data_IF_922760137629
#
_entry.id   IF_922760137629
#
_cell.length_a   1.000
_cell.length_b   1.000
_cell.length_c   1.000
_cell.angle_alpha   90.00
_cell.angle_beta   90.00
_cell.angle_gamma   90.00
#
_symmetry.space_group_name_H-M   'P 1'
#
loop_
_entity.id
_entity.type
_entity.pdbx_description
1 polymer ?
#
# COMPACT_ATOMS: atom_id res chain seq x y z
N UNK A 1 46.99 12.31 28.34
CA UNK A 1 45.78 12.40 27.91
C UNK A 1 45.62 11.93 26.19
N UNK A 2 44.85 10.98 26.55
CA UNK A 2 44.82 9.94 25.29
C UNK A 2 43.43 10.44 24.36
N UNK A 3 43.64 10.96 23.18
CA UNK A 3 42.33 11.63 22.98
C UNK A 3 41.81 10.37 21.69
N UNK A 4 40.23 9.85 22.82
CA UNK A 4 40.21 8.88 22.12
C UNK A 4 39.31 9.44 20.67
N UNK A 5 39.35 9.34 19.33
CA UNK A 5 39.10 9.36 18.29
C UNK A 5 37.37 8.84 18.27
N UNK A 6 36.29 9.35 18.39
CA UNK A 6 35.24 9.51 17.98
C UNK A 6 34.93 8.06 16.75
N UNK A 7 34.75 6.67 17.12
CA UNK A 7 34.25 5.87 16.48
C UNK A 7 32.99 6.44 15.57
N UNK A 8 33.06 6.47 14.03
CA UNK A 8 31.90 6.51 13.46
C UNK A 8 31.16 5.68 13.12
N UNK A 9 29.86 6.60 13.59
CA UNK A 9 28.53 6.16 13.99
C UNK A 9 28.69 4.86 13.12
N UNK A 10 27.85 3.82 13.60
CA UNK A 10 27.93 2.29 13.27
C UNK A 10 26.83 2.32 11.27
N UNK A 11 25.82 3.31 11.48
CA UNK A 11 24.87 3.57 11.34
C UNK A 11 25.03 5.01 10.40
N UNK A 12 24.59 5.63 9.43
CA UNK A 12 24.39 6.69 8.73
C UNK A 12 22.70 7.34 9.54
N UNK A 13 23.07 8.72 9.80
CA UNK A 13 21.79 9.11 10.22
C UNK A 13 20.64 8.70 9.34
N UNK A 14 19.12 8.81 10.06
CA UNK A 14 18.42 8.62 9.24
C UNK A 14 17.67 10.13 8.16
N UNK A 15 16.97 9.48 7.48
CA UNK A 15 16.75 10.53 6.11
C UNK A 15 15.78 11.86 7.29
N UNK A 16 15.19 11.21 8.01
CA UNK A 16 14.04 12.18 8.89
C UNK A 16 15.08 13.23 10.21
N UNK A 17 16.54 13.49 10.10
CA UNK A 17 17.25 14.33 10.67
C UNK A 17 18.02 14.79 9.60
N UNK A 18 18.09 14.49 8.28
CA UNK A 18 18.75 15.57 7.40
C UNK A 18 17.96 16.69 7.24
N UNK A 19 18.58 17.69 7.05
CA UNK A 19 17.79 19.16 6.61
C UNK A 19 17.32 19.09 5.51
N UNK A 20 15.57 19.14 5.77
CA UNK A 20 14.45 19.21 4.52
C UNK A 20 14.03 20.55 4.58
N UNK A 21 12.85 20.62 3.56
CA UNK A 21 12.29 21.55 3.78
C UNK A 21 10.76 21.04 4.53
N UNK A 22 9.94 22.29 4.62
CA UNK A 22 8.93 22.25 5.06
C UNK A 22 7.92 20.84 4.38
N UNK A 23 7.33 20.17 4.95
CA UNK A 23 6.28 19.30 4.89
C UNK A 23 5.41 20.44 3.93
N UNK A 24 4.80 20.05 2.65
CA UNK A 24 3.89 21.14 1.50
C UNK A 24 2.24 20.93 1.83
N UNK A 25 2.29 19.91 2.08
CA UNK A 25 1.09 19.58 2.56
C UNK A 25 0.14 19.93 3.63
N UNK A 26 -0.96 20.78 3.13
CA UNK A 26 -1.31 21.45 4.54
C UNK A 26 -3.00 21.93 4.12
N UNK A 27 -4.03 21.53 5.47
CA UNK A 27 -5.22 22.05 5.08
C UNK A 27 -5.51 23.32 3.98
N UNK A 28 -6.80 23.20 3.23
CA UNK A 28 -6.69 24.24 2.46
C UNK A 28 -5.92 24.22 1.00
N UNK A 29 -4.96 23.27 1.37
CA UNK A 29 -3.52 23.78 -0.05
C UNK A 29 -4.75 23.29 -1.10
N UNK A 30 -4.26 24.16 -2.59
CA UNK A 30 -5.10 23.92 -3.95
C UNK A 30 -3.59 23.61 -4.48
N UNK A 31 -4.19 22.62 -5.42
CA UNK A 31 -2.68 21.81 -6.05
C UNK A 31 -3.86 20.99 -7.61
N UNK A 32 -2.90 21.66 -8.40
CA UNK A 32 -3.25 20.85 -9.84
C UNK A 32 -2.16 19.57 -10.34
N UNK A 33 -3.01 18.47 -11.03
CA UNK A 33 -1.65 17.28 -10.62
C UNK A 33 -2.50 16.79 -12.24
N UNK A 34 -1.42 16.56 -12.70
CA UNK A 34 -1.38 16.14 -14.39
C UNK A 34 -1.98 14.16 -14.75
N UNK A 35 -2.80 14.00 -15.27
CA UNK A 35 -2.79 12.66 -15.50
C UNK A 35 -1.48 11.74 -15.76
N UNK A 36 -1.06 10.84 -15.80
CA UNK A 36 0.05 9.87 -15.61
C UNK A 36 -0.23 8.36 -15.81
N UNK A 37 -0.21 7.66 -17.31
CA UNK A 37 -0.23 6.43 -17.44
C UNK A 37 0.69 5.32 -16.84
N UNK A 38 0.47 5.08 -15.83
CA UNK A 38 1.17 3.82 -14.61
C UNK A 38 2.05 3.32 -15.34
N UNK A 39 3.32 2.93 -15.43
CA UNK A 39 4.04 1.33 -16.07
C UNK A 39 3.74 0.48 -15.28
N UNK A 40 4.40 -0.65 -15.80
CA UNK A 40 4.11 -2.09 -14.96
C UNK A 40 4.76 -1.77 -13.60
N UNK A 41 4.32 -2.87 -13.16
CA UNK A 41 5.07 -3.27 -11.59
C UNK A 41 6.65 -3.37 -11.94
N UNK A 42 7.51 -2.98 -10.77
CA UNK A 42 8.58 -2.91 -10.57
C UNK A 42 8.96 -4.27 -10.45
N UNK A 43 9.52 -4.87 -10.79
CA UNK A 43 10.40 -6.15 -9.77
C UNK A 43 10.46 -5.97 -8.57
N UNK A 44 10.18 -7.32 -7.94
CA UNK A 44 10.11 -7.44 -6.19
C UNK A 44 11.25 -8.68 -6.37
N UNK A 45 12.66 -8.64 -5.96
CA UNK A 45 13.32 -9.15 -5.96
C UNK A 45 14.20 -9.03 -4.32
N UNK A 46 14.65 -10.15 -3.93
CA UNK A 46 14.87 -9.81 -2.25
C UNK A 46 16.15 -8.58 -2.14
N UNK A 47 15.64 -7.62 -1.40
CA UNK A 47 16.76 -6.78 -1.42
C UNK A 47 16.57 -5.43 -2.63
N UNK A 48 15.40 -5.36 -3.43
CA UNK A 48 15.35 -4.65 -4.31
C UNK A 48 15.24 -3.25 -4.02
N UNK A 49 14.69 -2.62 -2.84
CA UNK A 49 14.36 -1.24 -2.66
C UNK A 49 15.44 -1.08 -1.13
N UNK A 50 16.63 -1.90 -1.29
CA UNK A 50 17.84 -1.67 -0.47
C UNK A 50 18.85 -0.09 -1.14
N UNK A 51 19.74 0.53 0.07
CA UNK A 51 20.72 1.53 -0.33
C UNK A 51 21.48 0.46 -1.21
N UNK A 52 22.61 1.19 -2.84
CA UNK A 52 23.32 0.41 -3.21
C UNK A 52 24.48 1.29 -2.20
N UNK A 53 25.53 0.69 -2.47
CA UNK A 53 26.89 1.68 -2.09
C UNK A 53 27.30 2.57 -2.83
N UNK A 54 26.53 2.93 -4.01
CA UNK A 54 26.66 4.09 -4.74
C UNK A 54 25.66 4.85 -4.38
N UNK A 55 24.54 4.57 -3.91
CA UNK A 55 23.21 5.35 -3.37
C UNK A 55 23.68 5.99 -1.87
N UNK A 56 24.44 4.88 -0.93
CA UNK A 56 25.15 5.75 0.24
C UNK A 56 25.87 6.79 -0.01
N UNK A 57 27.04 6.55 -0.89
CA UNK A 57 27.59 7.70 -1.06
C UNK A 57 27.55 8.89 -1.89
N UNK A 58 26.25 8.46 -3.23
CA UNK A 58 25.16 9.69 -2.77
C UNK A 58 24.78 10.66 -2.32
N UNK A 59 24.39 9.96 -1.11
CA UNK A 59 23.64 10.38 0.20
C UNK A 59 24.66 11.59 0.99
N UNK A 60 25.68 10.73 0.97
CA UNK A 60 27.01 11.64 1.66
C UNK A 60 27.02 12.74 0.90
N UNK A 61 27.14 13.13 -0.33
CA UNK A 61 27.54 14.53 -0.94
C UNK A 61 25.96 15.10 -1.28
N UNK A 62 24.96 14.86 -1.36
CA UNK A 62 23.95 15.60 -2.20
C UNK A 62 22.67 15.67 -1.14
N UNK A 63 22.44 16.41 -0.73
CA UNK A 63 20.99 17.20 0.09
C UNK A 63 19.90 16.38 -0.29
N UNK A 64 19.40 15.71 0.82
CA UNK A 64 17.95 15.08 0.05
C UNK A 64 17.06 15.40 -1.17
N UNK A 65 16.62 16.51 -1.11
CA UNK A 65 16.38 17.87 -1.86
C UNK A 65 17.15 17.48 -3.21
N UNK A 66 18.21 17.89 -3.13
CA UNK A 66 19.22 17.41 -5.11
C UNK A 66 18.82 15.88 -4.95
N UNK A 67 18.88 15.16 -4.14
CA UNK A 67 18.32 13.55 -4.57
C UNK A 67 17.40 13.57 -5.55
N UNK A 68 16.25 14.14 -4.93
CA UNK A 68 14.91 14.18 -5.31
C UNK A 68 15.00 14.94 -7.05
N UNK A 69 15.80 15.85 -6.93
CA UNK A 69 15.88 16.59 -8.14
C UNK A 69 16.90 15.45 -9.36
N UNK A 70 17.63 14.63 -9.08
CA UNK A 70 18.69 14.14 -9.69
C UNK A 70 18.12 12.84 -9.92
N UNK A 71 16.92 12.31 -9.30
CA UNK A 71 16.36 10.92 -9.53
C UNK A 71 14.38 11.08 -9.18
N UNK A 72 14.33 11.83 -10.41
CA UNK A 72 12.99 11.59 -10.90
C UNK A 72 12.24 10.10 -10.84
N UNK A 73 10.95 10.19 -10.53
CA UNK A 73 9.97 9.14 -10.26
C UNK A 73 10.04 8.53 -11.82
N UNK A 74 9.97 6.86 -11.51
CA UNK A 74 9.48 6.29 -13.26
C UNK A 74 8.92 6.67 -14.00
N UNK A 75 9.48 7.44 -16.01
CA UNK A 75 8.65 7.77 -16.07
C UNK A 75 7.18 6.85 -16.81
N UNK A 76 6.24 7.75 -17.15
CA UNK A 76 5.18 7.73 -17.75
C UNK A 76 4.44 8.01 -19.04
N UNK A 77 3.16 7.84 -19.42
CA UNK A 77 2.71 8.62 -20.60
C UNK A 77 2.27 9.54 -20.11
N UNK A 78 2.17 11.27 -20.27
CA UNK A 78 1.36 12.15 -19.72
C UNK A 78 0.06 11.85 -21.27
N UNK A 79 -1.19 12.27 -20.30
CA UNK A 79 -1.83 12.79 -20.80
C UNK A 79 -2.97 13.68 -20.72
N UNK A 80 -3.91 14.68 -21.57
CA UNK A 80 -4.67 15.65 -21.30
C UNK A 80 -4.77 16.12 -20.65
N UNK A 81 -5.45 15.20 -19.32
CA UNK A 81 -6.26 14.92 -18.12
C UNK A 81 -5.49 15.58 -17.33
N UNK A 82 -5.94 17.16 -16.22
CA UNK A 82 -5.84 17.36 -14.97
C UNK A 82 -7.10 17.44 -13.99
N UNK A 83 -7.06 17.53 -13.03
CA UNK A 83 -7.30 17.56 -11.38
C UNK A 83 -7.07 18.19 -11.17
N UNK A 84 -7.77 19.38 -10.55
CA UNK A 84 -7.35 20.33 -9.33
C UNK A 84 -8.30 19.88 -8.19
N UNK A 85 -7.32 19.80 -6.97
CA UNK A 85 -7.73 19.50 -5.92
C UNK A 85 -7.16 20.23 -4.76
N UNK A 86 -8.63 20.10 -3.32
CA UNK A 86 -7.93 21.18 -1.98
C UNK A 86 -8.09 20.20 -0.70
N UNK A 87 -7.29 20.20 -0.47
CA UNK A 87 -6.80 19.54 0.97
C UNK A 87 -7.78 20.13 1.95
N UNK A 88 -8.54 18.92 2.39
CA UNK A 88 -9.81 18.94 3.63
C UNK A 88 -9.34 18.55 4.55
N UNK A 89 -8.54 17.51 5.02
CA UNK A 89 -7.95 16.75 6.28
C UNK A 89 -7.04 15.70 5.89
N UNK A 90 -5.81 15.88 6.81
CA UNK A 90 -4.56 15.16 6.88
C UNK A 90 -5.03 13.73 6.83
N UNK A 91 -4.78 12.61 6.74
CA UNK A 91 -5.16 11.43 7.33
C UNK A 91 -3.97 10.57 7.88
N UNK A 92 -3.20 10.65 7.06
CA UNK A 92 -1.00 10.08 7.04
C UNK A 92 0.08 11.13 6.43
N UNK A 93 0.16 12.39 7.14
CA UNK A 93 0.80 12.93 6.71
C UNK A 93 1.90 13.55 7.30
N UNK A 94 3.42 13.84 6.78
CA UNK A 94 4.35 14.41 7.62
C UNK A 94 5.80 13.46 6.89
N UNK A 95 7.06 13.97 7.52
CA UNK A 95 8.05 13.68 7.34
C UNK A 95 8.39 11.95 8.59
N UNK A 96 8.62 10.77 7.51
CA UNK A 96 9.13 9.96 7.97
C UNK A 96 8.03 8.81 7.76
N UNK A 97 6.50 8.79 6.60
CA UNK A 97 5.78 8.54 6.29
C UNK A 97 6.06 7.64 5.02
N UNK A 98 5.70 6.40 4.81
CA UNK A 98 5.87 6.13 3.21
C UNK A 98 5.13 6.75 2.24
N UNK A 99 3.71 6.91 2.60
CA UNK A 99 3.23 7.80 1.57
C UNK A 99 2.67 9.07 2.48
N UNK A 100 2.03 10.17 1.69
CA UNK A 100 1.15 11.16 2.16
C UNK A 100 -0.74 10.81 1.65
N UNK A 101 -1.04 10.83 2.94
CA UNK A 101 -2.48 10.74 2.41
C UNK A 101 -3.38 11.60 3.11
N UNK A 102 -4.70 12.15 1.97
CA UNK A 102 -5.24 12.94 2.86
C UNK A 102 -6.55 13.15 1.95
N UNK A 103 -7.67 13.65 2.58
CA UNK A 103 -8.80 14.03 1.68
C UNK A 103 -8.83 15.14 1.40
N UNK A 104 -8.98 15.17 0.14
CA UNK A 104 -9.27 16.16 -1.01
C UNK A 104 -10.99 16.29 -1.30
N UNK A 105 -10.84 17.35 -1.85
CA UNK A 105 -11.98 17.90 -2.82
C UNK A 105 -11.47 18.28 -3.92
N UNK A 106 -12.26 17.30 -4.77
CA UNK A 106 -12.64 17.94 -6.60
C UNK A 106 -12.94 19.20 -6.82
N UNK A 107 -11.86 19.87 -6.94
CA UNK A 107 -12.51 21.23 -7.59
C UNK A 107 -13.17 21.22 -8.90
N UNK A 108 -11.95 20.40 -9.91
CA UNK A 108 -12.59 20.62 -11.55
C UNK A 108 -11.76 19.98 -12.15
N UNK A 109 -12.23 19.18 -13.33
CA UNK A 109 -11.29 17.91 -13.95
C UNK A 109 -11.60 18.62 -15.26
N UNK A 110 -10.71 17.82 -16.12
CA UNK A 110 -10.59 17.81 -18.02
C UNK A 110 -11.21 16.06 -17.77
N UNK A 111 -11.58 15.82 -17.50
CA UNK A 111 -11.80 14.01 -17.52
C UNK A 111 -13.11 13.76 -17.19
N UNK A 112 -14.01 13.38 -18.35
CA UNK A 112 -15.20 12.59 -18.09
C UNK A 112 -15.17 11.61 -16.87
N UNK A 113 -14.38 10.84 -17.01
CA UNK A 113 -14.62 9.69 -16.23
C UNK A 113 -14.53 9.95 -14.38
N UNK A 114 -14.56 10.91 -14.05
CA UNK A 114 -14.42 11.85 -12.94
C UNK A 114 -15.51 12.09 -12.19
N UNK A 115 -15.75 11.52 -10.73
CA UNK A 115 -17.25 12.44 -10.02
C UNK A 115 -16.75 13.79 -10.33
N UNK A 116 -18.45 14.08 -9.58
CA UNK A 116 -18.76 15.54 -10.14
C UNK A 116 -17.74 16.68 -9.31
N UNK A 117 -17.76 17.72 -9.38
CA UNK A 117 -17.28 18.78 -9.15
C UNK A 117 -17.76 18.91 -7.64
N UNK A 118 -17.21 19.23 -6.44
CA UNK A 118 -17.15 18.91 -5.25
C UNK A 118 -17.23 17.36 -4.36
N UNK A 119 -17.04 16.80 -4.72
CA UNK A 119 -16.58 15.15 -3.99
C UNK A 119 -15.96 15.11 -3.82
N UNK A 120 -15.49 14.53 -2.63
CA UNK A 120 -14.53 14.32 -1.61
C UNK A 120 -14.10 13.14 -1.34
N UNK A 121 -12.59 12.69 -1.54
CA UNK A 121 -11.89 11.78 -2.57
C UNK A 121 -10.54 11.48 -1.57
N UNK A 122 -9.90 10.37 -1.78
CA UNK A 122 -8.56 10.00 -1.41
C UNK A 122 -7.49 10.20 -2.16
N UNK A 123 -6.27 11.35 -1.67
CA UNK A 123 -5.15 11.43 -2.34
C UNK A 123 -4.07 10.53 -1.83
N UNK A 124 -3.02 9.92 -2.39
CA UNK A 124 -2.11 9.21 -1.75
C UNK A 124 -0.89 9.88 -2.74
N UNK A 125 0.23 10.74 -2.06
CA UNK A 125 1.44 11.00 -3.06
C UNK A 125 2.26 10.19 -2.43
N UNK A 126 2.92 9.91 -3.23
CA UNK A 126 4.74 9.18 -3.07
C UNK A 126 5.51 10.07 -3.33
N UNK A 127 5.89 10.67 -1.92
CA UNK A 127 7.08 11.77 -2.48
C UNK A 127 8.35 11.25 -1.90
N UNK A 128 9.60 10.54 -1.90
CA UNK A 128 10.69 10.19 -1.72
C UNK A 128 11.32 10.84 -0.62
N UNK A 129 10.97 12.34 -0.52
CA UNK A 129 11.85 13.29 0.15
C UNK A 129 11.32 12.88 1.70
N UNK A 130 9.63 12.73 1.95
CA UNK A 130 9.74 12.76 3.09
C UNK A 130 9.43 11.38 3.68
N UNK A 131 9.79 10.14 3.30
CA UNK A 131 10.11 8.80 2.85
C UNK A 131 11.08 8.63 4.14
N UNK A 132 10.71 7.64 5.39
CA UNK A 132 11.50 6.58 6.34
C UNK A 132 12.02 5.85 5.48
N UNK A 133 13.60 6.11 5.80
CA UNK A 133 14.20 4.77 4.68
C UNK A 133 15.48 4.48 5.72
N UNK A 134 14.30 4.04 7.00
CA UNK A 134 15.31 2.65 7.57
C UNK A 134 16.42 3.09 8.11
N UNK A 135 16.73 4.31 8.78
CA UNK A 135 18.20 4.15 9.31
C UNK A 135 19.35 4.26 7.68
N UNK A 136 18.91 4.57 6.88
CA UNK A 136 19.46 4.85 5.28
C UNK A 136 19.77 3.47 4.80
N UNK A 137 18.85 2.33 5.18
CA UNK A 137 19.20 0.88 4.85
C UNK A 137 18.16 1.10 3.40
N UNK A 138 17.03 1.85 3.43
CA UNK A 138 16.14 1.86 2.19
C UNK A 138 16.44 2.75 1.42
N UNK A 139 16.26 2.51 0.03
CA UNK A 139 16.20 3.64 -1.41
C UNK A 139 15.08 4.28 -1.56
N UNK A 140 14.54 5.52 -0.81
CA UNK A 140 13.27 6.22 -1.04
C UNK A 140 12.93 6.05 -2.78
N UNK A 141 13.79 5.92 -3.59
CA UNK A 141 13.25 6.35 -4.66
C UNK A 141 12.50 5.19 -5.15
N UNK A 142 13.31 4.02 -4.86
CA UNK A 142 12.98 2.94 -5.53
C UNK A 142 11.86 2.31 -4.70
N UNK A 143 11.78 2.77 -3.28
CA UNK A 143 10.54 2.25 -2.79
C UNK A 143 9.31 2.80 -3.26
N UNK A 144 9.30 4.26 -3.58
CA UNK A 144 8.49 4.96 -3.93
C UNK A 144 8.02 4.47 -5.39
N UNK A 145 8.42 4.23 -6.52
CA UNK A 145 8.53 3.67 -7.79
C UNK A 145 7.42 2.23 -7.48
N UNK A 146 8.19 1.25 -6.47
CA UNK A 146 7.44 0.20 -6.30
C UNK A 146 5.92 0.09 -5.91
N UNK A 147 6.32 0.89 -4.19
CA UNK A 147 4.38 1.09 -4.64
C UNK A 147 3.50 1.85 -4.70
N UNK A 148 3.80 2.80 -5.40
CA UNK A 148 3.17 3.32 -6.78
C UNK A 148 2.26 2.89 -7.84
N UNK A 149 3.57 2.32 -8.41
CA UNK A 149 3.33 1.24 -9.68
C UNK A 149 2.70 -0.10 -9.14
N UNK A 150 3.26 -0.68 -7.96
CA UNK A 150 2.50 -1.96 -7.60
C UNK A 150 0.75 -1.71 -7.09
N UNK A 151 0.52 -0.14 -6.65
CA UNK A 151 -0.93 0.03 -5.71
C UNK A 151 -1.91 0.50 -7.07
N UNK A 152 -1.36 1.27 -8.02
CA UNK A 152 -2.15 1.73 -9.31
C UNK A 152 -2.64 0.33 -9.78
N UNK A 153 -1.10 -0.21 -10.01
CA UNK A 153 -1.53 -1.80 -11.26
C UNK A 153 -2.35 -3.02 -10.52
N UNK A 154 -2.99 -2.91 -9.30
CA UNK A 154 -3.79 -3.51 -8.30
C UNK A 154 -5.12 -3.11 -8.64
N UNK A 155 -5.53 -1.46 -8.66
CA UNK A 155 -6.48 -1.25 -8.61
C UNK A 155 -6.96 -1.41 -10.24
N UNK A 156 -6.10 -1.09 -11.05
CA UNK A 156 -7.03 -1.27 -12.68
C UNK A 156 -7.19 -3.62 -12.81
N UNK A 157 -6.20 -4.01 -12.27
CA UNK A 157 -6.51 -5.62 -12.53
C UNK A 157 -7.60 -6.04 -11.31
N UNK A 158 -8.20 -5.30 -10.34
CA UNK A 158 -9.35 -5.63 -9.57
C UNK A 158 -10.31 -4.80 -9.30
N UNK A 159 -10.66 -4.47 -11.07
CA UNK A 159 -11.83 -3.35 -11.16
C UNK A 159 -12.72 -4.45 -10.50
N UNK A 160 -13.05 -5.40 -10.61
CA UNK A 160 -14.42 -5.94 -10.00
C UNK A 160 -14.46 -6.03 -8.74
N UNK A 161 -13.61 -5.62 -8.15
CA UNK A 161 -14.24 -5.43 -6.58
C UNK A 161 -13.89 -3.69 -6.59
N UNK A 162 -14.22 -2.81 -7.20
CA UNK A 162 -13.83 -1.53 -6.80
C UNK A 162 -15.77 -0.78 -6.28
N UNK A 163 -15.53 -0.47 -5.64
CA UNK A 163 -16.46 0.24 -4.67
C UNK A 163 -17.66 -0.74 -3.89
N UNK A 164 -16.80 -2.11 -3.79
CA UNK A 164 -17.30 -2.74 -2.56
C UNK A 164 -16.36 -3.36 -1.82
N UNK A 165 -15.28 -4.31 -2.30
CA UNK A 165 -14.06 -4.91 -1.48
C UNK A 165 -13.15 -3.50 -1.42
N UNK A 166 -12.70 -3.16 -2.54
CA UNK A 166 -12.01 -2.15 -2.38
C UNK A 166 -12.27 -0.70 -2.79
N UNK A 167 -11.58 0.32 -2.76
CA UNK A 167 -12.01 1.53 -3.18
C UNK A 167 -12.07 1.63 -4.74
N UNK A 168 -12.91 2.55 -4.94
CA UNK A 168 -12.54 2.85 -6.18
C UNK A 168 -11.59 3.53 -6.86
N UNK A 169 -10.88 3.38 -8.24
CA UNK A 169 -9.90 3.73 -8.26
C UNK A 169 -10.12 4.81 -9.44
N UNK A 170 -9.85 6.05 -9.38
CA UNK A 170 -10.13 7.24 -9.97
C UNK A 170 -9.05 7.54 -11.48
N UNK A 171 -7.72 7.78 -10.56
CA UNK A 171 -6.84 7.38 -11.57
C UNK A 171 -5.53 7.53 -11.26
N UNK A 172 -4.19 7.85 -12.03
CA UNK A 172 -2.84 7.98 -11.41
C UNK A 172 -2.49 9.43 -12.15
N UNK A 173 -1.94 10.38 -11.24
CA UNK A 173 -1.71 11.75 -11.26
C UNK A 173 0.33 11.84 -11.35
N UNK A 174 0.57 12.93 -11.25
CA UNK A 174 1.65 13.53 -11.40
C UNK A 174 1.49 15.00 -10.94
N UNK A 175 2.29 15.58 -9.80
CA UNK A 175 2.38 16.82 -9.26
C UNK A 175 3.79 17.35 -9.45
N UNK A 176 3.69 18.39 -9.68
CA UNK A 176 5.33 19.13 -9.71
C UNK A 176 5.44 20.17 -8.95
N UNK A 177 6.25 19.90 -7.08
CA UNK A 177 6.35 20.30 -6.30
C UNK A 177 7.28 21.58 -5.88
N UNK A 178 7.60 22.86 -5.51
CA UNK A 178 8.34 23.40 -5.87
C UNK A 178 9.30 23.36 -4.92
N UNK A 179 10.80 23.65 -4.94
CA UNK A 179 12.00 23.16 -4.25
C UNK A 179 12.35 24.37 -4.04
N UNK A 180 12.83 25.05 -5.28
CA UNK A 180 13.13 27.05 -4.74
C UNK A 180 12.38 27.60 -6.28
N UNK A 181 12.66 28.39 -6.26
CA UNK A 181 11.64 29.89 -7.09
C UNK A 181 12.12 29.39 -9.09
N UNK A 182 12.85 28.49 -8.92
CA UNK A 182 13.00 27.99 -10.22
C UNK A 182 13.67 26.35 -10.38
N UNK A 183 13.34 25.78 -9.58
CA UNK A 183 12.96 24.28 -9.53
C UNK A 183 12.11 23.40 -8.98
N UNK A 184 11.51 22.50 -9.94
CA UNK A 184 10.38 21.34 -9.33
C UNK A 184 10.61 19.91 -9.00
N UNK A 185 9.98 19.51 -7.89
CA UNK A 185 10.48 18.06 -8.07
C UNK A 185 8.82 17.54 -8.62
N UNK A 186 9.28 16.12 -9.39
CA UNK A 186 7.86 15.69 -9.60
C UNK A 186 7.58 14.32 -8.52
N UNK A 187 6.29 14.09 -8.40
CA UNK A 187 6.05 13.24 -7.42
C UNK A 187 4.86 12.60 -8.18
N UNK A 188 4.44 11.02 -7.69
CA UNK A 188 3.24 10.69 -8.52
C UNK A 188 2.38 10.68 -7.36
N UNK A 189 0.89 10.55 -7.54
CA UNK A 189 0.15 10.26 -6.92
C UNK A 189 -0.92 9.66 -7.70
N UNK A 190 -2.05 9.13 -6.40
CA UNK A 190 -3.49 8.29 -6.93
C UNK A 190 -4.34 8.98 -6.26
N UNK A 191 -5.61 8.48 -7.16
CA UNK A 191 -6.81 8.94 -6.36
C UNK A 191 -8.18 8.06 -6.23
N UNK A 192 -8.46 7.99 -4.82
CA UNK A 192 -8.91 6.91 -4.93
C UNK A 192 -10.67 7.14 -4.18
N UNK A 193 -11.42 6.45 -4.07
CA UNK A 193 -12.18 6.74 -2.91
C UNK A 193 -12.56 7.06 -1.78
N UNK A 194 -13.14 8.07 -0.93
CA UNK A 194 -13.44 7.96 0.10
C UNK A 194 -14.31 7.37 0.95
N UNK A 195 -13.49 6.06 1.53
CA UNK A 195 -14.66 5.33 2.07
C UNK A 195 -14.79 5.77 3.62
N UNK A 196 -16.16 5.65 4.15
CA UNK A 196 -16.18 5.84 5.73
C UNK A 196 -16.77 4.80 6.43
N UNK A 197 -15.72 5.30 7.29
CA UNK A 197 -15.62 4.20 8.64
C UNK A 197 -14.31 4.32 9.67
N UNK A 198 -14.04 3.22 10.13
CA UNK A 198 -13.02 3.41 10.79
C UNK A 198 -12.02 1.63 10.49
N UNK A 199 -10.29 2.33 10.56
CA UNK A 199 -9.33 1.46 10.40
C UNK A 199 -9.78 0.29 11.42
N UNK A 200 -9.65 -1.35 11.40
CA UNK A 200 -9.23 -2.56 12.42
C UNK A 200 -8.66 -1.85 13.30
N UNK A 201 -7.02 -1.10 12.91
CA UNK A 201 -6.14 -1.07 13.98
C UNK A 201 -6.85 0.35 14.42
N UNK A 202 -7.67 1.53 14.54
CA UNK A 202 -7.94 2.61 15.33
C UNK A 202 -9.38 1.86 16.00
N UNK A 203 -10.30 0.91 15.60
CA UNK A 203 -11.08 0.36 16.06
C UNK A 203 -10.82 -0.53 17.43
N UNK A 204 -11.97 -0.07 18.53
CA UNK A 204 -11.86 -1.41 19.29
C UNK A 204 -12.80 -2.32 19.33
N UNK A 205 -12.03 -3.91 19.00
CA UNK A 205 -12.63 -5.24 18.72
C UNK A 205 -13.72 -5.58 19.74
N UNK A 206 -13.68 -4.85 21.52
CA UNK A 206 -14.78 -5.19 22.34
C UNK A 206 -15.83 -4.56 22.19
N UNK A 207 -16.11 -3.68 21.77
CA UNK A 207 -17.26 -2.80 20.16
C UNK A 207 -17.98 -3.74 19.90
N UNK A 208 -17.38 -4.51 18.94
CA UNK A 208 -18.11 -6.34 17.91
C UNK A 208 -18.15 -7.01 18.81
N UNK A 209 -19.32 -7.51 19.02
CA UNK A 209 -19.94 -8.80 19.17
C UNK A 209 -18.93 -10.06 18.54
N UNK A 210 -18.74 -11.24 18.99
CA UNK A 210 -17.97 -12.14 18.55
C UNK A 210 -18.48 -12.52 17.11
N UNK A 211 -19.68 -12.93 17.07
CA UNK A 211 -20.20 -13.20 15.51
C UNK A 211 -20.24 -12.17 14.56
N UNK A 212 -20.33 -10.73 14.89
CA UNK A 212 -19.52 -9.42 14.06
C UNK A 212 -18.19 -9.69 13.45
N UNK A 213 -17.04 -9.99 14.56
CA UNK A 213 -15.97 -10.25 14.01
C UNK A 213 -15.79 -11.36 13.33
N UNK A 214 -16.31 -12.37 13.67
CA UNK A 214 -16.33 -14.12 12.81
C UNK A 214 -16.54 -13.17 11.83
N UNK A 215 -17.78 -12.81 11.50
CA UNK A 215 -18.66 -12.09 9.99
C UNK A 215 -17.15 -11.42 9.51
N UNK A 216 -16.68 -10.35 9.85
CA UNK A 216 -15.67 -9.62 9.72
C UNK A 216 -14.48 -10.14 8.89
N UNK A 217 -13.56 -11.46 9.55
CA UNK A 217 -12.62 -12.28 9.22
C UNK A 217 -12.79 -13.00 8.41
N UNK A 218 -14.59 -13.40 8.10
CA UNK A 218 -15.29 -14.15 7.21
C UNK A 218 -15.07 -13.65 5.72
N UNK A 219 -15.31 -12.17 5.81
CA UNK A 219 -15.45 -11.27 4.75
C UNK A 219 -13.88 -10.66 4.26
N UNK A 220 -13.34 -10.64 5.15
CA UNK A 220 -11.50 -10.53 4.81
C UNK A 220 -11.29 -11.83 4.04
N UNK A 221 -10.95 -13.07 4.24
CA UNK A 221 -10.87 -14.30 4.01
C UNK A 221 -11.70 -14.47 2.45
N UNK A 222 -12.64 -14.43 2.50
CA UNK A 222 -13.17 -14.41 1.33
C UNK A 222 -12.73 -13.41 0.05
N UNK A 223 -12.57 -12.13 0.57
CA UNK A 223 -12.51 -11.27 -0.28
C UNK A 223 -10.53 -11.71 -0.95
N UNK A 224 -10.02 -11.39 0.14
CA UNK A 224 -8.47 -12.31 -0.07
C UNK A 224 -8.34 -13.45 -0.46
N UNK A 225 -8.81 -13.94 -0.52
CA UNK A 225 -9.00 -15.34 -1.57
C UNK A 225 -9.71 -15.43 -2.91
N UNK A 226 -10.86 -14.19 -3.12
CA UNK A 226 -10.58 -14.14 -4.50
C UNK A 226 -9.82 -12.99 -5.09
N UNK A 227 -9.02 -12.35 -4.64
CA UNK A 227 -8.16 -11.42 -4.79
C UNK A 227 -6.83 -12.36 -5.40
N UNK A 228 -6.62 -12.91 -4.27
CA UNK A 228 -5.59 -14.17 -4.15
C UNK A 228 -5.61 -15.27 -5.99
N UNK A 229 -6.83 -15.35 -6.09
CA UNK A 229 -7.44 -15.86 -7.54
C UNK A 229 -7.34 -15.19 -8.85
N UNK A 230 -6.58 -13.51 -8.57
CA UNK A 230 -6.59 -13.04 -9.85
C UNK A 230 -4.65 -12.83 -9.78
N UNK A 231 -4.14 -13.67 -8.97
CA UNK A 231 -2.58 -13.55 -8.77
C UNK A 231 -2.08 -12.50 -8.36
N UNK A 232 -2.82 -12.71 -7.42
CA UNK A 232 -2.41 -11.12 -6.61
C UNK A 232 -2.11 -11.45 -4.85
N UNK A 233 -1.09 -11.46 -4.07
CA UNK A 233 -0.95 -11.77 -2.64
C UNK A 233 -0.59 -10.40 -2.42
N UNK A 234 -1.42 -9.86 -1.16
CA UNK A 234 -1.32 -8.85 -0.29
C UNK A 234 -0.88 -9.26 0.56
N UNK A 235 0.34 -9.08 0.78
CA UNK A 235 1.85 -9.67 1.37
C UNK A 235 1.33 -8.28 2.99
N UNK A 236 0.90 -7.35 3.17
CA UNK A 236 0.52 -6.71 3.91
C UNK A 236 -0.84 -6.20 4.78
N UNK A 237 -1.56 -7.89 4.53
CA UNK A 237 -2.90 -7.59 5.01
C UNK A 237 -3.37 -7.41 6.62
N UNK A 238 -3.12 -6.05 6.86
CA UNK A 238 -3.32 -5.76 8.29
C UNK A 238 -4.11 -5.25 8.86
N UNK A 239 -4.58 -5.22 10.05
CA UNK A 239 -5.60 -4.46 11.02
C UNK A 239 -5.70 -3.05 10.09
N UNK A 240 -4.30 -2.36 9.62
CA UNK A 240 -4.41 -1.11 9.72
C UNK A 240 -4.61 -0.66 8.49
N UNK A 241 -4.78 -1.75 7.23
CA UNK A 241 -5.65 -2.13 5.69
C UNK A 241 -6.65 -2.04 5.96
N UNK A 242 -7.72 -2.77 6.30
CA UNK A 242 -8.93 -2.57 6.31
C UNK A 242 -9.93 -1.89 7.23
N UNK A 243 -10.85 -1.01 6.43
CA UNK A 243 -11.87 -0.40 6.69
C UNK A 243 -13.07 -1.00 7.57
N UNK A 244 -13.62 -0.81 8.20
CA UNK A 244 -14.89 -1.21 8.60
C UNK A 244 -15.92 -0.64 8.42
N UNK A 245 -17.15 -0.66 8.13
CA UNK A 245 -18.15 0.10 8.32
C UNK A 245 -18.94 0.39 9.73
N UNK A 246 -19.95 0.53 9.96
CA UNK A 246 -20.21 0.71 11.61
C UNK A 246 -20.34 0.22 12.22
N UNK A 247 -19.78 -0.35 13.49
CA UNK A 247 -20.10 -0.94 14.93
C UNK A 247 -21.24 -1.26 15.12
N UNK A 248 -22.13 -0.41 14.85
CA UNK A 248 -23.74 -1.07 14.75
C UNK A 248 -24.28 -2.33 14.12
N UNK A 249 -23.52 -2.26 12.99
CA UNK A 249 -24.47 -2.76 11.72
C UNK A 249 -23.74 -4.88 12.21
N UNK A 250 -24.88 -5.79 12.13
CA UNK A 250 -24.41 -6.50 12.39
C UNK A 250 -23.57 -7.61 11.58
N UNK A 251 -23.50 -6.98 10.23
CA UNK A 251 -22.99 -7.34 8.77
C UNK A 251 -22.50 -6.02 8.26
N UNK A 252 -21.43 -5.50 9.26
CA UNK A 252 -20.60 -4.05 8.31
C UNK A 252 -19.82 -4.83 7.05
N UNK A 253 -19.63 -4.08 6.16
CA UNK A 253 -19.07 -4.03 5.15
C UNK A 253 -17.86 -3.68 5.34
N UNK A 254 -16.79 -4.37 4.68
CA UNK A 254 -15.09 -4.22 4.86
C UNK A 254 -14.22 -3.68 3.76
N UNK A 255 -13.31 -2.78 3.52
CA UNK A 255 -12.58 -2.29 2.30
C UNK A 255 -11.50 -2.68 2.71
N UNK A 256 -10.49 -2.96 1.57
CA UNK A 256 -9.38 -3.72 2.05
C UNK A 256 -9.00 -2.22 1.27
N UNK A 257 -7.47 -2.05 1.99
CA UNK A 257 -6.99 -0.80 1.61
C UNK A 257 -5.36 -0.67 1.64
N UNK A 258 -4.83 0.54 0.65
CA UNK A 258 -3.21 -0.05 1.09
C UNK A 258 -2.48 -1.28 0.04
N UNK A 259 -2.27 -0.77 -1.49
CA UNK A 259 -1.98 -1.96 -1.78
C UNK A 259 -0.02 -2.14 -2.61
N UNK A 260 0.41 -1.53 -1.61
CA UNK A 260 1.50 -0.56 -1.73
C UNK A 260 2.78 -1.85 -2.23
N UNK A 261 2.67 -2.99 -1.33
CA UNK A 261 3.04 -4.26 -0.69
C UNK A 261 3.00 -5.39 -1.82
N UNK A 262 1.64 -5.15 -2.62
CA UNK A 262 0.91 -6.06 -3.17
C UNK A 262 2.01 -7.33 -4.05
N UNK A 263 2.24 -8.66 -4.13
CA UNK A 263 2.67 -9.43 -5.37
C UNK A 263 2.09 -10.10 -6.63
N UNK A 264 2.49 -9.57 -7.90
CA UNK A 264 2.06 -10.21 -8.72
C UNK A 264 2.50 -11.49 -8.97
N UNK A 265 1.36 -11.95 -9.67
CA UNK A 265 2.14 -13.70 -9.68
C UNK A 265 1.99 -14.71 -8.47
N UNK A 266 1.35 -14.20 -7.27
CA UNK A 266 1.51 -14.34 -5.87
C UNK A 266 2.95 -14.69 -5.50
N UNK A 267 3.96 -13.77 -6.16
CA UNK A 267 5.93 -14.29 -5.68
C UNK A 267 6.69 -12.85 -5.58
N UNK A 268 7.42 -13.36 -5.78
CA UNK A 268 8.51 -12.33 -5.43
C UNK A 268 9.73 -12.83 -6.73
N UNK A 269 10.27 -11.76 -7.90
CA UNK A 269 11.15 -12.00 -8.92
C UNK A 269 12.03 -13.08 -8.77
N UNK A 270 12.56 -13.27 -7.53
CA UNK A 270 13.61 -14.04 -7.32
C UNK A 270 13.40 -15.80 -8.49
N UNK A 271 14.48 -15.74 -9.19
CA UNK A 271 15.14 -16.64 -9.79
C UNK A 271 14.14 -18.03 -8.89
N UNK A 272 14.72 -18.22 -8.03
CA UNK A 272 13.99 -19.12 -6.99
C UNK A 272 12.45 -19.33 -6.91
N UNK A 273 11.87 -18.28 -6.60
CA UNK A 273 10.63 -18.57 -6.28
C UNK A 273 9.40 -18.66 -8.00
N UNK A 274 10.38 -17.93 -8.81
CA UNK A 274 10.04 -18.15 -10.29
C UNK A 274 9.75 -20.05 -10.62
N UNK A 275 10.25 -21.20 -9.88
CA UNK A 275 10.52 -22.28 -10.01
C UNK A 275 9.37 -22.72 -9.42
N UNK A 276 8.51 -22.16 -8.72
CA UNK A 276 7.54 -22.70 -7.71
C UNK A 276 6.04 -22.67 -8.57
N UNK A 277 5.16 -23.83 -8.41
CA UNK A 277 4.06 -24.01 -8.92
C UNK A 277 3.15 -22.81 -8.22
N UNK A 278 2.96 -21.80 -8.02
CA UNK A 278 1.77 -21.08 -7.38
C UNK A 278 0.19 -21.21 -7.90
N UNK A 279 -0.04 -22.36 -9.38
CA UNK A 279 -1.40 -22.18 -9.82
C UNK A 279 -1.69 -21.25 -10.04
N UNK A 280 -1.44 -20.19 -10.58
CA UNK A 280 -1.71 -18.92 -11.33
C UNK A 280 -3.00 -19.65 -11.89
N UNK A 281 -3.97 -18.27 -11.81
CA UNK A 281 -5.37 -18.50 -12.62
C UNK A 281 -6.15 -19.45 -11.26
N UNK A 282 -5.72 -19.98 -10.63
CA UNK A 282 -6.77 -21.08 -9.78
C UNK A 282 -6.80 -20.65 -8.86
N UNK A 283 -8.30 -20.60 -7.96
CA UNK A 283 -8.93 -20.43 -6.84
C UNK A 283 -7.86 -21.81 -6.03
N UNK A 284 -7.55 -21.01 -4.59
CA UNK A 284 -6.87 -21.36 -3.34
C UNK A 284 -7.47 -21.71 -2.54
N UNK A 285 -8.40 -22.78 -1.97
CA UNK A 285 -9.06 -23.06 -0.78
C UNK A 285 -8.70 -22.20 0.22
N UNK A 286 -9.26 -21.66 1.49
CA UNK A 286 -8.63 -20.44 2.25
C UNK A 286 -8.23 -21.47 3.43
N UNK A 287 -8.88 -22.86 3.85
CA UNK A 287 -8.10 -24.33 4.73
C UNK A 287 -7.07 -24.42 4.77
N UNK A 288 -5.79 -24.03 3.25
CA UNK A 288 -4.82 -24.39 2.89
C UNK A 288 -3.81 -23.31 3.48
N UNK A 289 -4.56 -21.76 3.26
CA UNK A 289 -3.82 -20.77 3.31
C UNK A 289 -3.92 -19.81 4.79
N UNK A 290 -4.94 -20.23 5.49
CA UNK A 290 -5.68 -19.40 6.02
C UNK A 290 -5.70 -19.80 7.54
N UNK A 291 -5.17 -21.44 7.53
CA UNK A 291 -5.17 -21.61 8.76
C UNK A 291 -3.73 -21.39 9.74
N UNK A 292 -4.11 -21.61 11.30
CA UNK A 292 -3.19 -21.04 12.41
C UNK A 292 -1.98 -21.09 12.05
N UNK A 293 -1.38 -22.06 11.64
CA UNK A 293 -0.26 -22.95 11.32
C UNK A 293 0.85 -21.61 9.95
N UNK A 294 -0.33 -21.09 9.45
CA UNK A 294 0.86 -20.27 8.11
C UNK A 294 0.87 -18.73 8.73
N UNK A 295 0.44 -18.78 10.19
CA UNK A 295 0.63 -17.46 10.88
C UNK A 295 0.11 -16.16 10.11
N UNK A 296 -1.09 -16.12 9.58
CA UNK A 296 -1.54 -14.83 9.13
C UNK A 296 -2.91 -14.61 9.90
N UNK A 297 -3.15 -15.51 11.11
CA UNK A 297 -4.12 -14.93 11.90
C UNK A 297 -2.91 -13.94 13.20
N UNK A 298 -1.68 -14.16 13.11
CA UNK A 298 -0.84 -13.02 13.63
C UNK A 298 -0.75 -11.69 13.85
N UNK A 299 -1.77 -11.29 12.29
CA UNK A 299 -2.12 -9.57 12.07
C UNK A 299 -3.50 -9.56 13.29
N UNK A 300 -4.06 -10.65 13.31
CA UNK A 300 -5.14 -10.09 14.30
C UNK A 300 -5.79 -10.68 15.82
N UNK A 301 -4.53 -10.99 16.39
CA UNK A 301 -4.94 -11.70 17.52
C UNK A 301 -6.09 -10.92 18.66
N UNK A 302 -6.27 -9.64 18.37
CA UNK A 302 -7.30 -8.98 19.11
C UNK A 302 -8.83 -8.69 18.31
N UNK A 303 -8.26 -9.35 17.33
CA UNK A 303 -9.91 -9.76 16.82
C UNK A 303 -10.68 -11.18 16.75
N UNK A 304 -9.71 -12.39 17.36
CA UNK A 304 -10.29 -13.53 17.41
C UNK A 304 -9.70 -14.18 18.86
N UNK A 305 -11.03 -14.38 19.65
CA UNK A 305 -11.11 -15.17 21.16
C UNK A 305 -12.01 -16.95 20.88
N UNK A 306 -12.12 -17.11 19.52
CA UNK A 306 -12.55 -18.57 19.40
C UNK A 306 -11.32 -19.60 18.77
N UNK A 307 -11.75 -20.91 18.20
CA UNK A 307 -10.87 -21.20 18.09
C UNK A 307 -10.87 -21.34 16.50
N UNK A 308 -9.85 -20.55 15.92
CA UNK A 308 -9.49 -20.20 14.89
C UNK A 308 -10.09 -21.38 13.31
N UNK A 309 -8.71 -22.57 13.90
CA UNK A 309 -8.75 -23.90 12.79
C UNK A 309 -10.57 -24.56 12.62
N UNK A 310 -11.03 -24.90 13.55
CA UNK A 310 -12.26 -25.23 13.84
C UNK A 310 -12.99 -24.30 13.08
N UNK A 311 -13.11 -22.87 13.51
CA UNK A 311 -14.21 -21.81 12.64
C UNK A 311 -14.01 -22.20 11.18
N UNK A 312 -12.49 -22.03 10.70
CA UNK A 312 -12.10 -22.08 9.17
C UNK A 312 -12.78 -22.93 9.05
N UNK A 313 -12.71 -24.20 9.21
CA UNK A 313 -12.76 -25.58 8.47
C UNK A 313 -14.53 -25.60 8.44
N UNK A 314 -15.20 -25.38 9.48
CA UNK A 314 -16.66 -25.28 9.53
C UNK A 314 -17.54 -23.84 8.23
N UNK A 315 -16.85 -23.05 8.48
CA UNK A 315 -17.51 -21.78 7.47
C UNK A 315 -16.89 -21.79 5.98
N UNK A 316 -15.13 -22.95 5.63
CA UNK A 316 -15.12 -23.11 4.43
C UNK A 316 -14.66 -24.70 3.96
N UNK A 317 -16.01 -25.48 4.90
CA UNK A 317 -15.84 -27.03 4.12
C UNK A 317 -16.15 -27.04 3.11
N UNK A 318 -17.02 -25.98 2.62
CA UNK A 318 -17.47 -26.28 0.88
C UNK A 318 -16.30 -25.80 0.08
N UNK A 319 -15.45 -25.71 0.23
CA UNK A 319 -13.78 -25.36 -0.44
C UNK A 319 -13.19 -26.36 -0.49
N UNK A 320 -13.35 -27.53 0.09
CA UNK A 320 -12.52 -28.61 0.50
C UNK A 320 -12.57 -29.01 -1.09
N UNK A 321 -13.43 -29.45 -1.63
CA UNK A 321 -13.92 -30.20 -3.17
C UNK A 321 -12.56 -29.56 -3.99
N UNK A 322 -12.42 -28.60 -4.28
CA UNK A 322 -11.64 -27.71 -5.22
C UNK A 322 -10.03 -27.55 -4.53
N UNK A 323 -9.30 -28.81 -3.62
CA UNK A 323 -8.18 -28.88 -2.78
C UNK A 323 -7.74 -30.25 -4.22
N UNK A 324 -7.21 -30.15 -4.64
CA UNK A 324 -5.66 -31.38 -5.24
C UNK A 324 -5.10 -31.29 -4.54
N UNK A 325 -4.37 -32.92 -4.64
CA UNK A 325 -3.29 -33.42 -4.26
C UNK A 325 -1.84 -32.55 -4.55
N UNK A 326 -2.36 -31.76 -5.43
CA UNK A 326 -0.87 -30.97 -5.63
C UNK A 326 -0.74 -29.44 -4.88
N UNK A 327 -1.80 -29.05 -4.72
CA UNK A 327 -2.02 -28.07 -3.47
C UNK A 327 -1.70 -28.42 -2.20
N UNK A 328 -2.44 -29.44 -1.98
CA UNK A 328 -2.32 -30.26 -0.71
C UNK A 328 -1.08 -30.27 -0.27
N UNK A 329 0.59 -31.04 -1.47
CA UNK A 329 2.02 -30.84 -0.95
C UNK A 329 2.03 -29.36 -0.86
N UNK A 330 1.85 -28.45 -1.46
CA UNK A 330 2.42 -26.74 -2.15
C UNK A 330 2.35 -26.59 -0.62
N UNK A 331 0.88 -26.88 0.16
CA UNK A 331 0.71 -25.82 1.30
C UNK A 331 0.82 -26.61 2.50
N UNK A 332 1.61 -28.12 2.51
CA UNK A 332 1.49 -28.55 3.82
C UNK A 332 2.45 -28.11 4.83
N UNK A 333 3.00 -28.25 5.86
CA UNK A 333 3.46 -27.72 6.83
C UNK A 333 4.63 -27.78 7.35
N UNK A 334 5.00 -28.99 6.34
CA UNK A 334 6.22 -29.84 6.40
C UNK A 334 7.47 -28.77 5.80
#
# INVERSE_FOLDING_TARGET
MIFLEPHPPLFEPPSTELPKPPVPYTLGWRFTAEYHSVPAPTLVTRGCCMNSESDKKERKHLSPVDRCLKRPPLPGGKGNDAVRLEILQLLKCGDGHNSQVFIVRLLASTSQSLPQDGTELVAKIYDPLYFNDDEGRLNPFLCMDQYYTHEANVYKALGEFQGRGIPRYYGSYSLDLPVDSKRNRTVRMILIEHIQGITMADAEPKWFSQSTRQHILKAIVDLESRIYEKDIWLIDLEPRNVIVSSAADSQPQIVLIDFGHALFNRRRDDPLAMQLNYFLGQYISPLLRWNDAKGKTFAFPDWIDWDWDCWLETEFAHTAVSITPAMRERWSDD
#
